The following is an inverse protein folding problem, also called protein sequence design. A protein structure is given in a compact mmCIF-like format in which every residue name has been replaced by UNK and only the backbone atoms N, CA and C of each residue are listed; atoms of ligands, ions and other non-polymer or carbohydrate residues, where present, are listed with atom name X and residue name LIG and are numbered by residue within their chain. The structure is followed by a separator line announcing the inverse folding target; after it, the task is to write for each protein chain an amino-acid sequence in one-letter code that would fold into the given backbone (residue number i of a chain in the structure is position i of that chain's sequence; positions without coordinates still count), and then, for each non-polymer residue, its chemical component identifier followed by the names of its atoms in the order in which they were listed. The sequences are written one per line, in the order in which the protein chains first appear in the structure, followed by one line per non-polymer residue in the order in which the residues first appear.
data_IF_711960276413
#
_entry.id   IF_711960276413
#
_cell.length_a   1.000
_cell.length_b   1.000
_cell.length_c   1.000
_cell.angle_alpha   90.00
_cell.angle_beta   90.00
_cell.angle_gamma   90.00
#
_symmetry.space_group_name_H-M   'P 1'
#
loop_
_entity.id
_entity.type
_entity.pdbx_description
1 polymer ?
#
# COMPACT_ATOMS: atom_id res chain seq x y z
N UNK A 1 -29.95 62.58 15.44
CA UNK A 1 -28.40 61.74 15.57
C UNK A 1 -27.88 61.71 14.56
N UNK A 2 -27.34 62.25 14.10
CA UNK A 2 -25.59 62.71 14.19
C UNK A 2 -25.00 61.72 14.10
N UNK A 3 -23.83 62.43 13.65
CA UNK A 3 -22.47 61.97 13.07
C UNK A 3 -22.18 60.52 12.67
N UNK A 4 -21.44 59.85 11.11
CA UNK A 4 -19.95 60.48 11.14
C UNK A 4 -18.61 59.01 11.33
N UNK A 5 -18.37 58.99 10.10
CA UNK A 5 -17.65 59.43 8.76
C UNK A 5 -16.50 58.44 9.15
N UNK A 6 -16.16 58.62 7.34
CA UNK A 6 -14.70 57.93 7.08
C UNK A 6 -14.71 58.14 5.61
N UNK A 7 -13.76 59.30 5.19
CA UNK A 7 -13.47 59.74 3.77
C UNK A 7 -12.76 59.33 2.53
N UNK A 8 -13.74 58.91 1.82
CA UNK A 8 -13.16 58.26 0.77
C UNK A 8 -12.38 59.40 -0.28
N UNK A 9 -10.48 59.45 0.05
CA UNK A 9 -9.55 60.47 -0.36
C UNK A 9 -10.27 60.27 -2.09
N UNK A 10 -9.51 61.83 -2.51
CA UNK A 10 -9.99 62.10 -4.05
C UNK A 10 -8.32 61.76 -4.47
N UNK A 11 -8.76 61.27 -4.98
CA UNK A 11 -7.83 61.91 -6.62
C UNK A 11 -8.22 62.00 -8.14
N UNK A 12 -8.48 63.04 -8.30
CA UNK A 12 -8.59 63.91 -9.58
C UNK A 12 -8.13 63.66 -10.56
N UNK A 13 -7.54 62.49 -10.99
CA UNK A 13 -7.42 62.64 -12.58
C UNK A 13 -7.96 63.19 -13.78
N UNK A 14 -8.04 64.81 -13.56
CA UNK A 14 -9.14 65.26 -14.61
C UNK A 14 -8.55 65.72 -15.79
N UNK A 15 -8.96 64.30 -16.87
CA UNK A 15 -8.79 64.90 -18.29
C UNK A 15 -7.84 65.97 -18.50
N UNK A 16 -6.76 65.74 -19.26
CA UNK A 16 -6.41 66.78 -20.45
C UNK A 16 -6.17 65.71 -21.48
N UNK A 17 -6.83 65.35 -22.45
CA UNK A 17 -6.40 64.99 -24.01
C UNK A 17 -4.91 64.79 -24.27
N UNK A 18 -4.59 63.12 -24.52
CA UNK A 18 -3.27 62.84 -24.81
C UNK A 18 -2.89 63.75 -26.15
N UNK A 19 -2.54 64.62 -26.04
CA UNK A 19 -1.39 65.66 -26.67
C UNK A 19 -1.00 64.85 -27.16
N UNK A 20 -0.50 64.05 -28.48
CA UNK A 20 0.70 63.27 -28.68
C UNK A 20 2.34 63.69 -27.93
N UNK A 21 2.16 62.76 -27.92
CA UNK A 21 3.10 61.64 -26.51
C UNK A 21 4.28 61.98 -27.15
N UNK A 22 5.33 63.11 -27.68
CA UNK A 22 6.86 63.18 -28.19
C UNK A 22 7.62 63.13 -26.73
N UNK A 23 7.77 61.76 -27.01
CA UNK A 23 8.89 61.36 -25.89
C UNK A 23 10.07 62.15 -26.15
N UNK A 24 10.91 62.52 -24.87
CA UNK A 24 11.88 63.83 -24.75
C UNK A 24 12.28 63.86 -23.30
N UNK A 25 13.04 64.22 -22.89
CA UNK A 25 14.18 64.31 -22.01
C UNK A 25 13.40 65.81 -21.07
N UNK A 26 12.79 66.47 -21.71
CA UNK A 26 11.26 67.25 -21.15
C UNK A 26 10.76 66.82 -20.50
N UNK A 27 9.35 65.79 -21.22
CA UNK A 27 8.53 65.39 -20.39
C UNK A 27 9.13 64.21 -19.43
N UNK A 28 10.33 63.61 -19.35
CA UNK A 28 10.77 63.04 -18.42
C UNK A 28 11.23 64.14 -16.95
N UNK A 29 11.56 64.95 -17.16
CA UNK A 29 11.95 66.34 -15.98
C UNK A 29 10.61 66.99 -15.74
N UNK A 30 9.49 67.28 -16.56
CA UNK A 30 8.45 67.23 -16.16
C UNK A 30 7.77 66.71 -15.40
N UNK A 31 7.83 65.27 -15.64
CA UNK A 31 7.14 64.52 -14.54
C UNK A 31 8.24 64.55 -13.20
N UNK A 32 9.62 64.42 -12.99
CA UNK A 32 10.45 64.41 -12.43
C UNK A 32 9.73 65.63 -11.38
N UNK A 33 9.22 66.57 -12.10
CA UNK A 33 8.80 68.29 -11.11
C UNK A 33 7.57 67.77 -10.72
N UNK A 34 7.02 67.10 -11.35
CA UNK A 34 5.78 66.64 -10.56
C UNK A 34 5.51 65.80 -9.70
N UNK A 35 6.30 64.83 -9.57
CA UNK A 35 6.96 63.81 -8.23
C UNK A 35 8.02 64.80 -7.41
N UNK A 36 7.89 66.04 -7.43
CA UNK A 36 8.52 66.87 -6.53
C UNK A 36 9.98 66.36 -6.41
N UNK A 37 10.76 66.22 -7.69
CA UNK A 37 12.58 66.48 -7.08
C UNK A 37 12.36 67.86 -7.79
N UNK A 38 13.72 68.25 -7.37
CA UNK A 38 14.29 69.57 -8.24
C UNK A 38 15.32 69.24 -9.19
N UNK A 39 14.86 69.99 -9.91
CA UNK A 39 15.54 69.73 -11.46
C UNK A 39 16.72 70.93 -11.37
N UNK A 40 17.24 71.00 -11.51
CA UNK A 40 18.97 72.13 -12.19
C UNK A 40 18.55 72.62 -13.42
N UNK A 41 18.92 74.05 -13.18
CA UNK A 41 18.86 74.40 -14.30
C UNK A 41 20.45 74.26 -15.47
N UNK A 42 20.02 74.13 -16.69
CA UNK A 42 21.12 73.41 -17.69
C UNK A 42 22.47 73.81 -17.30
N UNK A 43 23.67 73.59 -17.46
CA UNK A 43 25.21 73.25 -16.87
C UNK A 43 25.40 74.11 -18.23
N UNK A 44 26.58 74.99 -17.62
CA UNK A 44 27.34 75.78 -18.58
C UNK A 44 28.23 75.16 -19.29
N UNK A 45 28.60 75.15 -20.69
CA UNK A 45 29.38 74.64 -21.43
C UNK A 45 30.73 74.06 -21.08
N UNK A 46 31.27 74.94 -19.90
CA UNK A 46 33.23 74.62 -19.43
C UNK A 46 32.56 73.06 -18.53
N UNK A 47 31.35 72.95 -17.54
CA UNK A 47 31.19 71.56 -16.82
C UNK A 47 31.05 70.42 -17.93
N UNK A 48 30.36 70.61 -18.95
CA UNK A 48 30.49 69.22 -19.99
C UNK A 48 32.06 68.68 -20.13
N UNK A 49 32.71 69.41 -20.41
CA UNK A 49 34.19 69.31 -20.96
C UNK A 49 35.00 68.29 -19.69
N UNK A 50 35.10 68.47 -18.49
CA UNK A 50 35.43 67.81 -16.95
C UNK A 50 35.17 66.28 -16.53
N UNK A 51 33.21 66.47 -17.07
CA UNK A 51 32.98 65.27 -17.00
C UNK A 51 32.83 64.34 -18.19
N UNK A 52 33.62 64.39 -19.04
CA UNK A 52 33.69 63.51 -20.66
C UNK A 52 34.81 62.69 -20.49
N UNK A 53 35.72 62.48 -19.55
CA UNK A 53 36.64 61.92 -19.22
C UNK A 53 36.74 60.54 -18.43
N UNK A 54 35.79 60.66 -17.45
CA UNK A 54 35.02 59.73 -16.62
C UNK A 54 33.79 59.07 -17.16
N UNK A 55 33.03 59.30 -17.82
CA UNK A 55 31.68 59.26 -18.10
C UNK A 55 31.62 57.71 -19.06
N UNK A 56 32.28 57.77 -20.10
CA UNK A 56 32.67 56.71 -21.07
C UNK A 56 31.89 55.22 -20.41
N UNK A 57 32.95 54.81 -19.72
CA UNK A 57 32.81 53.51 -18.78
C UNK A 57 31.65 53.15 -17.89
N UNK A 58 30.68 54.03 -18.14
CA UNK A 58 29.57 54.11 -16.94
C UNK A 58 28.57 54.32 -18.06
N UNK A 59 28.83 54.65 -18.85
CA UNK A 59 27.46 54.53 -20.03
C UNK A 59 27.68 53.48 -20.52
N UNK A 60 28.53 53.04 -21.12
CA UNK A 60 28.90 51.26 -21.93
C UNK A 60 28.16 50.50 -20.19
N UNK A 61 28.58 50.82 -19.59
CA UNK A 61 28.02 49.57 -18.31
C UNK A 61 26.63 49.78 -18.23
N UNK A 62 25.88 50.74 -18.46
CA UNK A 62 24.34 50.96 -18.17
C UNK A 62 23.78 50.71 -19.52
N UNK A 63 24.52 50.69 -21.08
CA UNK A 63 23.87 50.21 -22.26
C UNK A 63 24.10 48.30 -21.89
N UNK A 64 25.07 47.86 -21.75
CA UNK A 64 25.28 46.39 -21.07
C UNK A 64 24.29 46.11 -20.35
N UNK A 65 24.06 46.69 -19.27
CA UNK A 65 23.13 46.21 -18.24
C UNK A 65 20.98 46.32 -18.41
N UNK A 66 20.95 47.32 -19.97
CA UNK A 66 19.52 47.50 -20.36
C UNK A 66 19.78 46.56 -21.29
N UNK A 67 20.46 46.53 -22.01
CA UNK A 67 20.74 45.28 -22.90
C UNK A 67 20.54 43.62 -22.38
N UNK A 68 20.94 42.97 -21.58
CA UNK A 68 20.93 42.15 -20.59
C UNK A 68 19.35 41.95 -19.96
N UNK A 69 18.97 43.53 -19.42
CA UNK A 69 17.53 43.39 -18.58
C UNK A 69 16.54 43.20 -19.69
N UNK A 70 16.96 43.97 -21.16
CA UNK A 70 15.86 43.50 -22.22
C UNK A 70 15.87 41.68 -22.60
N UNK A 71 16.88 41.16 -22.54
CA UNK A 71 17.40 39.96 -22.33
C UNK A 71 16.33 39.00 -21.74
N UNK A 72 16.66 39.55 -20.59
CA UNK A 72 15.82 39.08 -19.06
C UNK A 72 14.28 38.83 -19.90
N UNK A 73 13.55 40.32 -19.66
CA UNK A 73 12.42 40.46 -19.87
C UNK A 73 11.80 39.77 -21.04
N UNK A 74 12.93 39.36 -22.59
CA UNK A 74 12.45 38.24 -23.08
C UNK A 74 11.93 36.92 -23.00
N UNK A 75 13.10 36.68 -22.40
CA UNK A 75 13.49 35.30 -21.11
C UNK A 75 11.90 34.99 -20.27
N UNK A 76 11.60 36.06 -19.13
CA UNK A 76 10.72 36.11 -18.71
C UNK A 76 8.97 35.76 -19.47
N UNK A 77 8.70 36.13 -20.79
CA UNK A 77 8.03 36.46 -21.37
C UNK A 77 7.89 34.98 -22.19
N UNK A 78 8.94 34.56 -22.48
CA UNK A 78 8.74 33.17 -23.13
C UNK A 78 8.80 32.06 -22.63
N UNK A 79 9.08 32.13 -21.22
CA UNK A 79 8.91 31.43 -20.04
C UNK A 79 7.44 31.57 -19.10
N UNK A 80 6.64 32.51 -19.36
CA UNK A 80 5.03 32.84 -19.47
C UNK A 80 4.28 32.11 -19.87
N UNK A 81 4.80 31.88 -21.45
CA UNK A 81 4.06 31.53 -22.83
C UNK A 81 3.87 29.84 -22.74
N UNK A 82 5.34 29.26 -21.89
CA UNK A 82 5.55 27.97 -21.86
C UNK A 82 4.90 27.47 -20.51
N UNK A 83 4.87 28.01 -19.38
CA UNK A 83 3.94 27.97 -18.10
C UNK A 83 2.76 27.55 -18.79
N UNK A 84 1.98 29.03 -19.49
CA UNK A 84 0.90 29.08 -19.36
C UNK A 84 -0.12 27.78 -20.94
N UNK A 85 0.86 27.47 -21.65
CA UNK A 85 0.83 26.59 -22.36
C UNK A 85 0.83 24.77 -21.46
N UNK A 86 1.41 24.94 -20.95
CA UNK A 86 1.93 23.62 -19.71
C UNK A 86 0.46 23.52 -19.23
N UNK A 87 0.17 24.70 -18.34
CA UNK A 87 -1.68 24.68 -17.78
C UNK A 87 -2.22 24.75 -18.48
N UNK A 88 -2.78 25.06 -19.21
CA UNK A 88 -3.59 24.41 -20.47
C UNK A 88 -3.64 22.99 -21.31
N UNK A 89 -2.56 22.79 -21.69
CA UNK A 89 -2.65 21.21 -21.56
C UNK A 89 -3.12 20.33 -20.76
N UNK A 90 -2.71 21.05 -19.62
CA UNK A 90 -2.68 19.93 -18.10
C UNK A 90 -4.79 19.91 -17.88
N UNK A 91 -5.30 21.01 -18.29
CA UNK A 91 -6.87 21.15 -18.03
C UNK A 91 -7.59 20.21 -19.38
N UNK A 92 -6.85 20.60 -20.60
CA UNK A 92 -7.06 20.10 -21.60
C UNK A 92 -7.27 18.31 -21.56
N UNK A 93 -6.18 17.98 -21.07
CA UNK A 93 -5.45 16.37 -20.85
C UNK A 93 -6.39 15.54 -20.78
N UNK A 94 -7.40 16.08 -20.05
CA UNK A 94 -8.53 14.67 -20.09
C UNK A 94 -9.79 14.27 -21.47
N UNK A 95 -9.33 15.33 -22.30
CA UNK A 95 -10.17 15.68 -23.50
C UNK A 95 -9.42 15.32 -24.69
N UNK A 96 -7.74 15.67 -24.63
CA UNK A 96 -7.35 15.84 -25.85
C UNK A 96 -6.63 14.51 -25.68
N UNK A 97 -5.74 13.99 -24.73
CA UNK A 97 -5.00 13.24 -24.67
C UNK A 97 -6.21 11.92 -25.19
N UNK A 98 -5.93 10.83 -26.44
CA UNK A 98 -6.77 9.67 -26.46
C UNK A 98 -6.84 8.81 -25.93
N UNK A 99 -5.43 8.36 -24.92
CA UNK A 99 -5.77 7.31 -23.66
C UNK A 99 -6.79 7.50 -22.51
N UNK A 100 -7.04 8.68 -22.21
CA UNK A 100 -8.16 9.07 -21.12
C UNK A 100 -9.60 9.43 -21.96
N UNK A 101 -9.81 9.45 -23.38
CA UNK A 101 -10.84 9.05 -23.99
C UNK A 101 -11.25 7.51 -23.78
N UNK A 102 -10.27 6.98 -24.64
CA UNK A 102 -9.92 5.07 -24.81
C UNK A 102 -10.78 4.38 -23.55
N UNK A 103 -10.20 4.84 -21.79
CA UNK A 103 -10.52 4.45 -20.82
C UNK A 103 -12.06 4.95 -20.33
N UNK A 104 -12.23 6.41 -21.19
CA UNK A 104 -13.88 6.67 -20.68
C UNK A 104 -14.92 5.89 -21.67
N UNK A 105 -14.38 5.59 -23.17
CA UNK A 105 -14.96 5.05 -23.56
C UNK A 105 -15.30 2.69 -23.49
N UNK A 106 -14.20 2.68 -22.84
CA UNK A 106 -13.87 1.30 -22.22
C UNK A 106 -14.81 1.03 -20.81
N UNK A 107 -14.79 2.31 -20.02
CA UNK A 107 -15.73 2.07 -18.97
C UNK A 107 -17.45 2.40 -19.65
N UNK A 108 -17.82 3.05 -20.33
CA UNK A 108 -19.02 3.45 -20.85
C UNK A 108 -19.76 2.20 -21.30
N UNK A 109 -18.77 1.32 -22.26
CA UNK A 109 -18.82 -0.09 -22.70
C UNK A 109 -19.45 -0.81 -22.09
N UNK A 110 -18.37 -1.10 -20.91
CA UNK A 110 -18.66 -2.18 -19.73
C UNK A 110 -20.08 -1.73 -18.78
N UNK A 111 -20.31 -0.52 -18.88
CA UNK A 111 -21.61 -0.06 -18.02
C UNK A 111 -23.00 -0.62 -18.95
N UNK A 112 -22.66 -0.23 -20.36
CA UNK A 112 -23.66 -0.66 -21.74
C UNK A 112 -23.83 -1.99 -21.52
N UNK A 113 -22.58 -2.69 -21.65
CA UNK A 113 -22.80 -4.74 -21.26
C UNK A 113 -23.70 -4.89 -20.44
N UNK A 114 -23.16 -4.54 -18.96
CA UNK A 114 -24.19 -4.45 -17.59
C UNK A 114 -25.76 -4.08 -17.73
N UNK A 115 -25.74 -2.94 -18.24
CA UNK A 115 -27.11 -2.55 -18.71
C UNK A 115 -27.96 -3.52 -19.61
N UNK A 116 -27.27 -4.02 -20.46
CA UNK A 116 -28.07 -4.29 -22.15
C UNK A 116 -27.97 -5.92 -21.32
N UNK A 117 -27.60 -6.35 -20.62
CA UNK A 117 -28.07 -7.97 -19.72
C UNK A 117 -28.61 -8.15 -18.53
N UNK A 118 -28.75 -6.78 -17.91
CA UNK A 118 -30.03 -6.24 -17.15
C UNK A 118 -31.37 -6.09 -17.93
N UNK A 119 -31.20 -5.99 -18.79
CA UNK A 119 -32.45 -5.23 -19.85
C UNK A 119 -32.90 -6.82 -20.65
N UNK A 120 -31.89 -7.59 -21.13
CA UNK A 120 -32.05 -9.14 -21.31
C UNK A 120 -32.97 -9.98 -20.51
N UNK A 121 -32.31 -9.45 -19.59
CA UNK A 121 -33.01 -10.92 -18.43
C UNK A 121 -33.91 -10.16 -17.57
N UNK A 122 -34.66 -8.79 -17.53
CA UNK A 122 -35.93 -8.21 -16.86
C UNK A 122 -37.02 -9.59 -16.38
N UNK A 123 -37.42 -9.92 -17.30
CA UNK A 123 -38.64 -11.05 -16.97
C UNK A 123 -38.26 -11.80 -16.34
N UNK A 124 -36.69 -12.41 -16.63
CA UNK A 124 -36.27 -13.18 -15.40
C UNK A 124 -36.29 -12.98 -13.68
N UNK A 125 -35.84 -11.45 -13.69
CA UNK A 125 -35.17 -10.91 -13.08
C UNK A 125 -36.74 -10.53 -12.30
N UNK A 126 -37.69 -10.25 -12.68
CA UNK A 126 -39.72 -9.89 -11.93
C UNK A 126 -40.09 -10.82 -11.74
N UNK A 127 -39.90 -11.98 -12.75
CA UNK A 127 -40.64 -13.75 -12.41
C UNK A 127 -39.68 -13.57 -10.78
N UNK A 128 -38.54 -13.71 -10.67
CA UNK A 128 -37.83 -13.77 -9.18
C UNK A 128 -38.29 -13.23 -8.11
N UNK A 129 -38.13 -11.89 -8.42
CA UNK A 129 -39.19 -10.95 -7.52
C UNK A 129 -40.53 -11.13 -7.13
N UNK A 130 -41.25 -11.19 -8.20
CA UNK A 130 -42.44 -11.54 -7.71
C UNK A 130 -43.30 -12.83 -6.84
N UNK A 131 -41.76 -14.03 -7.42
CA UNK A 131 -42.34 -15.46 -7.17
C UNK A 131 -42.65 -15.45 -5.91
N UNK A 132 -43.86 -15.86 -5.10
CA UNK A 132 -44.06 -15.60 -3.65
C UNK A 132 -43.16 -16.32 -3.20
N UNK A 133 -42.57 -16.08 -1.35
CA UNK A 133 -41.80 -16.58 -0.98
C UNK A 133 -42.12 -18.12 -0.66
N UNK A 134 -41.65 -19.09 -0.88
CA UNK A 134 -41.99 -20.74 -0.95
C UNK A 134 -40.87 -21.34 -0.24
N UNK A 135 -39.69 -20.35 -0.24
CA UNK A 135 -38.71 -21.43 0.42
C UNK A 135 -38.30 -21.01 1.89
N UNK A 136 -37.84 -21.78 2.93
CA UNK A 136 -37.18 -21.64 4.19
C UNK A 136 -35.97 -20.16 3.87
N UNK A 137 -36.45 -19.28 3.81
CA UNK A 137 -35.37 -18.13 3.18
C UNK A 137 -34.94 -17.41 4.87
N UNK A 138 -33.96 -17.11 5.07
CA UNK A 138 -33.13 -16.78 6.16
C UNK A 138 -32.97 -15.40 6.11
N UNK A 139 -33.40 -14.56 6.32
CA UNK A 139 -33.13 -12.99 6.10
C UNK A 139 -32.07 -12.84 6.76
N UNK A 140 -31.58 -11.99 5.46
CA UNK A 140 -30.03 -11.49 5.40
C UNK A 140 -30.01 -10.08 6.23
N UNK A 141 -30.01 -9.83 7.17
CA UNK A 141 -29.79 -8.40 7.61
C UNK A 141 -28.49 -7.56 7.02
N UNK A 142 -29.10 -6.18 6.49
CA UNK A 142 -27.66 -5.18 6.19
C UNK A 142 -26.38 -5.54 6.34
N UNK A 143 -26.37 -5.61 7.81
CA UNK A 143 -25.15 -5.51 8.38
C UNK A 143 -24.29 -6.81 8.24
N UNK A 144 -24.79 -7.86 7.99
CA UNK A 144 -24.42 -9.15 7.60
C UNK A 144 -24.21 -9.46 5.99
N UNK A 145 -24.58 -8.76 5.22
CA UNK A 145 -25.14 -8.99 3.90
C UNK A 145 -23.70 -9.37 2.44
N UNK A 146 -22.41 -8.34 3.46
CA UNK A 146 -21.05 -8.61 3.32
C UNK A 146 -20.75 -10.13 3.02
N UNK A 147 -21.03 -10.12 4.96
CA UNK A 147 -20.49 -11.22 4.97
C UNK A 147 -20.78 -12.88 4.56
N UNK A 148 -21.98 -12.89 4.09
CA UNK A 148 -22.99 -13.82 3.53
C UNK A 148 -22.73 -13.86 2.23
N UNK A 149 -22.19 -12.51 1.34
CA UNK A 149 -22.17 -12.36 -0.05
C UNK A 149 -20.74 -13.14 -0.32
N UNK A 150 -19.26 -13.29 0.57
CA UNK A 150 -18.23 -13.87 0.65
C UNK A 150 -18.10 -14.80 1.38
N UNK A 151 -19.56 -15.66 1.87
CA UNK A 151 -19.32 -16.94 2.09
C UNK A 151 -20.13 -17.53 0.95
N UNK A 152 -21.14 -17.06 0.19
CA UNK A 152 -21.42 -17.50 -1.04
C UNK A 152 -20.54 -17.53 -2.19
N UNK A 153 -19.73 -16.22 -1.96
CA UNK A 153 -18.18 -17.23 -3.34
C UNK A 153 -17.40 -17.90 -3.25
N UNK A 154 -17.18 -17.93 -1.34
CA UNK A 154 -16.76 -18.92 -1.16
C UNK A 154 -17.08 -20.27 -1.37
N UNK A 155 -18.23 -20.52 -0.72
CA UNK A 155 -19.07 -22.11 -1.00
C UNK A 155 -19.15 -22.37 -2.53
N UNK A 156 -18.98 -21.49 -3.58
CA UNK A 156 -19.30 -21.18 -4.47
C UNK A 156 -17.79 -22.09 -5.32
N UNK A 157 -17.00 -21.64 -5.31
CA UNK A 157 -15.47 -21.76 -5.41
C UNK A 157 -15.24 -23.45 -4.73
N UNK A 158 -15.79 -23.72 -3.95
CA UNK A 158 -14.91 -24.74 -2.96
C UNK A 158 -15.90 -25.19 -2.65
N UNK A 159 -16.81 -26.30 -2.86
CA UNK A 159 -18.31 -27.06 -2.20
C UNK A 159 -17.80 -28.04 -1.30
N UNK A 160 -16.65 -28.37 -1.69
CA UNK A 160 -15.86 -29.52 -0.76
C UNK A 160 -15.61 -29.40 0.07
N UNK A 161 -14.64 -28.16 0.16
CA UNK A 161 -14.27 -27.58 1.80
C UNK A 161 -15.53 -27.37 2.99
N UNK A 162 -16.75 -26.69 1.99
CA UNK A 162 -17.86 -26.39 2.55
C UNK A 162 -18.51 -27.22 2.71
N UNK A 163 -18.54 -28.28 2.66
CA UNK A 163 -18.97 -30.01 3.16
C UNK A 163 -18.88 -30.40 4.16
N UNK A 164 -17.00 -30.60 4.08
CA UNK A 164 -16.39 -31.05 5.16
C UNK A 164 -16.94 -30.01 6.70
N UNK A 165 -16.81 -28.34 6.22
CA UNK A 165 -16.75 -27.50 7.19
C UNK A 165 -17.76 -27.49 7.90
N UNK A 166 -19.20 -27.83 7.09
CA UNK A 166 -20.79 -28.66 7.55
C UNK A 166 -20.64 -29.53 8.82
N UNK A 167 -20.06 -30.46 8.35
CA UNK A 167 -19.78 -32.07 9.02
C UNK A 167 -19.36 -31.38 10.23
N UNK A 168 -18.16 -31.11 10.06
CA UNK A 168 -17.16 -30.35 11.17
C UNK A 168 -18.37 -29.43 12.27
N UNK A 169 -18.92 -29.02 11.58
CA UNK A 169 -19.89 -28.05 12.90
C UNK A 169 -20.76 -28.90 13.08
N UNK A 170 -21.47 -29.84 12.81
CA UNK A 170 -22.26 -30.79 12.69
C UNK A 170 -21.62 -31.93 14.22
N UNK A 171 -20.67 -32.30 13.78
CA UNK A 171 -20.00 -33.43 14.89
C UNK A 171 -19.46 -32.29 16.20
N UNK A 172 -19.34 -31.01 16.12
CA UNK A 172 -18.92 -30.36 16.77
C UNK A 172 -20.32 -29.78 17.66
N UNK A 173 -21.40 -29.90 17.37
CA UNK A 173 -22.87 -29.88 18.25
C UNK A 173 -22.97 -31.05 18.79
N UNK A 174 -22.31 -32.05 18.50
CA UNK A 174 -22.83 -33.42 19.26
C UNK A 174 -21.87 -33.16 20.73
N UNK A 175 -21.35 -32.54 21.12
CA UNK A 175 -20.68 -31.93 22.34
C UNK A 175 -21.57 -31.30 22.99
N UNK A 176 -21.57 -31.29 24.84
CA UNK A 176 -22.71 -30.70 25.31
C UNK A 176 -21.67 -29.66 25.75
N UNK A 177 -20.60 -29.88 25.93
CA UNK A 177 -19.21 -28.53 26.47
C UNK A 177 -19.00 -27.58 25.78
N UNK A 178 -18.31 -26.42 25.96
CA UNK A 178 -18.33 -25.44 24.93
C UNK A 178 -16.87 -25.25 24.95
N UNK A 179 -16.85 -24.95 23.29
CA UNK A 179 -15.45 -25.01 22.49
C UNK A 179 -14.11 -24.21 23.44
N UNK A 180 -14.60 -23.66 24.63
CA UNK A 180 -13.43 -23.74 25.67
C UNK A 180 -12.94 -25.00 25.78
N UNK A 181 -13.18 -25.67 26.43
CA UNK A 181 -12.89 -26.72 27.21
C UNK A 181 -12.27 -27.64 25.86
N UNK A 182 -12.76 -27.96 25.00
CA UNK A 182 -12.41 -29.09 23.69
C UNK A 182 -10.75 -29.00 24.15
N UNK A 183 -9.77 -28.38 24.08
CA UNK A 183 -8.66 -28.91 23.56
C UNK A 183 -8.39 -29.31 25.03
N UNK A 184 -8.53 -29.61 26.13
CA UNK A 184 -8.66 -29.99 27.67
C UNK A 184 -8.94 -31.52 27.18
N UNK A 185 -10.23 -31.62 26.34
CA UNK A 185 -10.65 -33.04 26.49
C UNK A 185 -10.17 -33.52 25.40
N UNK A 186 -9.47 -33.18 24.33
CA UNK A 186 -8.96 -34.01 22.78
C UNK A 186 -7.41 -34.09 23.65
N UNK A 187 -6.83 -33.84 23.97
CA UNK A 187 -5.60 -33.88 24.74
C UNK A 187 -4.86 -34.86 24.98
N UNK A 188 -5.84 -36.37 25.56
CA UNK A 188 -5.23 -37.85 25.38
C UNK A 188 -5.22 -38.18 24.44
N UNK A 189 -5.88 -37.66 23.20
CA UNK A 189 -5.87 -38.49 21.94
C UNK A 189 -4.99 -38.88 21.57
N UNK A 190 -3.86 -37.63 21.35
CA UNK A 190 -2.38 -37.77 20.90
C UNK A 190 -1.70 -38.43 21.39
N UNK A 191 -1.58 -38.41 22.61
CA UNK A 191 -0.76 -38.95 23.84
C UNK A 191 -0.97 -40.72 23.77
N UNK A 192 -2.14 -41.02 23.89
CA UNK A 192 -2.65 -42.72 23.22
C UNK A 192 -2.61 -43.10 22.13
N UNK A 193 -2.46 -42.34 21.12
CA UNK A 193 -2.19 -42.37 19.25
C UNK A 193 -0.20 -42.89 19.17
N UNK A 194 0.37 -41.87 20.43
CA UNK A 194 1.50 -41.97 21.11
C UNK A 194 2.40 -43.57 21.44
N UNK A 195 1.52 -43.80 22.50
CA UNK A 195 1.69 -44.66 22.80
C UNK A 195 1.60 -45.98 22.12
N UNK A 196 0.28 -46.17 21.17
CA UNK A 196 -0.15 -46.90 20.64
C UNK A 196 0.59 -47.44 19.36
N UNK A 197 1.31 -46.38 18.65
CA UNK A 197 2.36 -46.53 18.04
C UNK A 197 3.44 -47.19 18.64
N UNK A 198 3.95 -46.73 19.27
CA UNK A 198 5.51 -46.81 20.54
C UNK A 198 4.88 -48.41 20.33
N UNK A 199 3.95 -49.06 21.38
CA UNK A 199 3.58 -50.20 20.96
C UNK A 199 3.74 -50.95 20.01
N UNK A 200 3.35 -50.70 18.96
CA UNK A 200 3.40 -51.21 17.87
C UNK A 200 4.80 -51.03 16.67
N UNK A 201 5.64 -50.39 17.54
CA UNK A 201 6.82 -50.36 17.25
C UNK A 201 7.22 -51.37 17.78
N UNK A 202 7.96 -51.75 18.98
CA UNK A 202 8.54 -52.21 19.81
C UNK A 202 8.08 -53.47 19.68
N UNK A 203 6.60 -54.17 19.21
CA UNK A 203 6.28 -55.23 19.06
C UNK A 203 7.01 -55.59 18.01
N UNK A 204 7.02 -54.83 16.68
CA UNK A 204 7.60 -55.20 15.53
C UNK A 204 9.07 -55.31 15.46
N UNK A 205 9.94 -54.60 16.27
CA UNK A 205 11.38 -54.78 16.71
C UNK A 205 11.54 -56.12 17.56
N UNK A 206 10.84 -56.77 18.30
CA UNK A 206 10.64 -57.86 19.19
C UNK A 206 10.18 -59.09 18.24
N UNK A 207 9.26 -59.06 17.29
CA UNK A 207 9.00 -60.01 15.92
C UNK A 207 10.49 -60.33 14.76
N UNK A 208 11.09 -59.05 14.93
CA UNK A 208 12.50 -58.46 13.74
C UNK A 208 13.47 -59.20 14.81
N UNK A 209 13.92 -59.02 16.23
CA UNK A 209 14.58 -59.99 16.81
C UNK A 209 14.32 -61.83 16.98
N UNK A 210 13.16 -62.23 17.37
CA UNK A 210 12.60 -63.19 17.11
C UNK A 210 13.01 -64.33 15.72
N UNK A 211 12.59 -63.39 14.46
CA UNK A 211 13.32 -63.77 13.41
C UNK A 211 15.04 -64.20 13.05
N UNK A 212 15.32 -62.88 13.87
CA UNK A 212 16.82 -62.75 13.62
C UNK A 212 18.17 -64.02 14.66
N UNK A 213 17.28 -64.65 15.64
CA UNK A 213 17.44 -65.44 16.88
C UNK A 213 17.22 -66.67 15.91
N UNK A 214 15.73 -67.03 14.98
CA UNK A 214 15.58 -68.04 14.42
C UNK A 214 16.81 -68.53 13.06
N UNK A 215 17.39 -67.20 12.52
CA UNK A 215 18.16 -67.91 11.55
C UNK A 215 19.43 -67.72 12.09
N UNK A 216 20.08 -67.92 13.22
CA UNK A 216 21.06 -67.79 13.84
C UNK A 216 20.86 -69.66 14.70
N UNK A 217 19.60 -69.66 14.89
CA UNK A 217 19.66 -71.42 15.23
C UNK A 217 19.51 -72.01 13.66
N UNK A 218 18.96 -71.67 12.75
CA UNK A 218 19.16 -72.39 11.70
C UNK A 218 20.66 -72.52 10.92
N UNK A 219 21.26 -71.67 11.35
CA UNK A 219 22.50 -71.64 10.42
C UNK A 219 23.56 -72.52 12.13
N UNK A 220 23.19 -72.44 13.08
CA UNK A 220 23.95 -73.42 14.13
C UNK A 220 23.80 -74.98 13.74
N UNK A 221 22.86 -75.16 13.17
CA UNK A 221 22.90 -76.66 12.94
C UNK A 221 23.50 -77.37 11.91
N UNK A 222 23.69 -76.37 11.06
CA UNK A 222 24.92 -76.61 9.41
C UNK A 222 26.24 -76.89 10.23
N UNK A 223 26.93 -76.81 11.15
CA UNK A 223 27.97 -75.84 11.68
C UNK A 223 28.30 -76.60 13.45
N UNK A 224 28.47 -77.94 13.14
CA UNK A 224 28.42 -78.65 14.90
C UNK A 224 28.80 -79.89 14.64
N UNK A 225 29.52 -80.14 13.82
CA UNK A 225 30.31 -81.85 13.26
C UNK A 225 31.91 -81.24 13.56
N UNK A 226 32.43 -81.12 15.09
CA UNK A 226 33.70 -80.88 15.66
C UNK A 226 33.41 -81.43 17.27
N UNK A 227 34.07 -82.26 17.54
CA UNK A 227 34.56 -82.91 18.72
C UNK A 227 35.04 -81.25 20.11
N UNK A 228 34.54 -82.47 21.44
CA UNK A 228 35.13 -82.16 22.44
C UNK A 228 36.02 -80.92 22.90
N UNK A 229 35.54 -80.50 24.42
CA UNK A 229 36.14 -81.18 25.16
C UNK A 229 35.70 -80.27 26.79
N UNK A 230 35.13 -80.42 27.69
CA UNK A 230 34.85 -79.34 29.40
C UNK A 230 36.38 -80.03 29.42
N UNK A 231 37.61 -79.12 30.47
CA UNK A 231 36.70 -78.58 31.65
C UNK A 231 37.28 -77.12 32.33
N UNK A 232 36.85 -76.41 33.01
CA UNK A 232 37.15 -75.91 34.80
C UNK A 232 38.03 -74.98 34.78
N UNK A 233 37.87 -73.63 35.32
CA UNK A 233 38.57 -73.61 35.97
C UNK A 233 37.89 -71.80 37.10
N UNK A 234 37.44 -71.94 38.24
CA UNK A 234 36.98 -70.58 38.89
C UNK A 234 38.71 -70.63 39.69
N UNK A 235 38.83 -69.44 40.86
CA UNK A 235 38.47 -68.16 40.93
C UNK A 235 39.07 -66.76 40.77
N UNK A 236 38.79 -66.07 41.35
CA UNK A 236 39.21 -64.46 41.85
C UNK A 236 38.49 -62.96 41.70
N UNK A 237 37.65 -63.10 42.55
CA UNK A 237 37.72 -61.97 43.90
C UNK A 237 38.15 -60.08 43.52
N UNK A 238 37.75 -59.41 43.52
CA UNK A 238 37.41 -58.39 43.96
C UNK A 238 36.14 -57.64 44.68
N UNK A 239 35.80 -57.39 45.40
CA UNK A 239 34.58 -56.59 46.24
C UNK A 239 34.70 -55.30 46.60
N UNK A 240 33.62 -54.45 47.42
CA UNK A 240 32.62 -53.14 46.78
C UNK A 240 32.81 -52.07 46.69
N UNK A 241 31.91 -50.86 46.83
CA UNK A 241 31.49 -50.06 47.74
C UNK A 241 30.63 -49.16 47.01
N UNK A 242 29.87 -48.90 48.27
CA UNK A 242 28.85 -48.12 48.53
C UNK A 242 28.62 -46.59 48.50
N UNK A 243 27.79 -45.55 47.89
CA UNK A 243 27.38 -44.70 49.28
C UNK A 243 26.30 -44.11 48.02
N UNK A 244 25.38 -43.80 48.73
CA UNK A 244 23.91 -42.98 48.52
C UNK A 244 24.63 -41.31 48.57
N UNK A 245 23.54 -40.56 47.76
CA UNK A 245 22.97 -38.95 48.31
C UNK A 245 21.57 -38.43 47.72
N UNK A 246 20.76 -38.25 48.22
CA UNK A 246 20.02 -37.11 48.08
C UNK A 246 20.04 -36.33 47.67
N UNK A 247 19.51 -35.14 46.89
CA UNK A 247 19.17 -33.75 47.25
C UNK A 247 18.37 -33.40 46.10
N UNK A 248 17.28 -32.45 45.60
CA UNK A 248 16.78 -31.23 46.89
C UNK A 248 15.44 -31.19 45.73
N UNK A 249 13.95 -30.76 46.92
CA UNK A 249 13.00 -29.87 46.65
C UNK A 249 12.65 -29.25 47.94
N UNK A 250 13.25 -28.33 48.84
CA UNK A 250 12.20 -27.36 49.73
C UNK A 250 11.00 -26.86 49.33
N UNK A 251 10.62 -26.24 50.39
CA UNK A 251 9.32 -25.47 50.38
C UNK A 251 9.79 -24.21 49.57
#
# INVERSE_FOLDING_TARGET
MSMAGSDNNTNTWVAKKPLKRLGGMSDALSLATDLGFSVNPPPSQDELQKLSTGTDEKADNLVRVLRDLTTVQRKIADLQVELQGRKEDKNVAHLTHVSAMEKKIETLARITDILKDVIQNKDRIIARLQQPYSLDCIPVEAEYQKQFSELLMKAASDYGSLTESVADFQWSQNFKEPPSVWGEMLRPIPVALASCTRFFEAMSAMRESFATLQDLRVGHSTQSGSTFTTPSKDPAQRIPGVSEATQLLEK
#
